data_IF_497421068709
#
_entry.id   IF_497421068709
#
_cell.length_a   1.000
_cell.length_b   1.000
_cell.length_c   1.000
_cell.angle_alpha   90.00
_cell.angle_beta   90.00
_cell.angle_gamma   90.00
#
_symmetry.space_group_name_H-M   'P 1'
#
loop_
_entity.id
_entity.type
_entity.pdbx_description
1 polymer ?
#
# COMPACT_ATOMS: atom_id res chain seq x y z
N UNK A 1 9.29 -17.45 -2.96
CA UNK A 1 8.52 -18.35 -2.76
C UNK A 1 7.50 -18.26 -4.38
N UNK A 2 7.47 -19.04 -4.97
CA UNK A 2 6.24 -18.59 -6.15
C UNK A 2 5.26 -19.47 -6.62
N UNK A 3 3.96 -19.02 -6.74
CA UNK A 3 2.76 -20.53 -7.21
C UNK A 3 3.47 -20.94 -8.54
N UNK A 4 4.00 -22.39 -8.61
CA UNK A 4 4.55 -22.77 -10.01
C UNK A 4 3.47 -23.94 -10.48
N UNK A 5 3.50 -24.30 -12.25
CA UNK A 5 2.80 -24.54 -12.78
C UNK A 5 4.01 -25.82 -13.45
N UNK A 6 4.78 -25.31 -13.69
CA UNK A 6 5.71 -25.78 -14.52
C UNK A 6 6.95 -26.38 -13.44
N UNK A 7 7.70 -27.39 -13.70
CA UNK A 7 8.63 -27.96 -12.98
C UNK A 7 10.21 -27.42 -13.26
N UNK A 8 10.84 -27.30 -13.29
CA UNK A 8 12.43 -27.33 -13.70
C UNK A 8 12.89 -27.90 -14.66
N UNK A 9 11.80 -28.99 -14.99
CA UNK A 9 11.81 -29.69 -16.45
C UNK A 9 11.56 -29.52 -17.49
N UNK A 10 10.40 -28.81 -17.32
CA UNK A 10 9.22 -28.20 -18.42
C UNK A 10 7.96 -28.96 -18.43
N UNK A 11 7.68 -29.88 -16.88
CA UNK A 11 6.52 -30.24 -16.98
C UNK A 11 5.18 -29.86 -16.43
N UNK A 12 4.18 -29.72 -17.10
CA UNK A 12 3.21 -29.06 -16.29
C UNK A 12 2.49 -30.27 -15.52
N UNK A 13 2.19 -29.08 -14.07
CA UNK A 13 1.26 -29.69 -12.88
C UNK A 13 -0.16 -28.75 -12.98
N UNK A 14 -1.10 -29.88 -13.22
CA UNK A 14 -2.80 -29.33 -12.61
C UNK A 14 -2.60 -29.23 -11.73
N UNK A 15 -2.07 -29.35 -10.95
CA UNK A 15 -2.20 -28.72 -9.36
C UNK A 15 -0.93 -27.76 -8.87
N UNK A 16 -1.08 -26.22 -8.89
CA UNK A 16 -0.07 -25.58 -8.31
C UNK A 16 0.74 -25.96 -7.01
N UNK A 17 2.05 -25.99 -7.11
CA UNK A 17 3.05 -26.44 -5.56
C UNK A 17 4.52 -24.92 -5.54
N UNK A 18 4.37 -25.01 -4.52
CA UNK A 18 5.96 -24.70 -4.09
C UNK A 18 6.99 -25.61 -3.84
N UNK A 19 8.15 -24.45 -4.09
CA UNK A 19 9.48 -25.48 -4.14
C UNK A 19 9.76 -25.50 -2.24
N UNK A 20 10.53 -26.51 -1.29
CA UNK A 20 10.92 -26.14 -0.32
C UNK A 20 12.28 -24.79 -0.20
N UNK A 21 12.52 -24.30 0.52
CA UNK A 21 13.83 -23.72 0.56
C UNK A 21 14.49 -23.50 1.80
N UNK A 22 15.85 -23.96 1.78
CA UNK A 22 16.59 -24.11 2.47
C UNK A 22 17.51 -23.10 2.76
N UNK A 23 17.82 -22.79 4.07
CA UNK A 23 19.19 -21.62 4.06
C UNK A 23 20.65 -21.89 3.87
N UNK A 24 21.32 -21.84 2.82
CA UNK A 24 22.79 -22.02 2.67
C UNK A 24 23.23 -21.30 3.38
N UNK A 25 24.43 -20.90 3.87
CA UNK A 25 25.77 -19.67 4.02
C UNK A 25 26.27 -19.60 2.99
N UNK A 26 26.33 -18.41 2.35
CA UNK A 26 27.44 -18.27 1.82
C UNK A 26 28.63 -18.05 2.49
N UNK A 27 29.98 -19.00 1.83
CA UNK A 27 31.54 -19.16 2.38
C UNK A 27 32.21 -17.94 2.91
N UNK A 28 32.25 -16.96 1.97
CA UNK A 28 33.12 -15.98 1.83
C UNK A 28 31.97 -14.81 3.11
N UNK A 29 30.68 -14.09 2.51
CA UNK A 29 29.87 -13.26 3.52
C UNK A 29 29.46 -13.66 4.44
N UNK A 30 29.51 -15.04 4.82
CA UNK A 30 28.83 -15.79 6.00
C UNK A 30 27.41 -15.42 6.04
N UNK A 31 26.62 -14.74 5.08
CA UNK A 31 25.44 -14.38 5.05
C UNK A 31 24.07 -15.79 4.68
N UNK A 32 23.19 -16.08 5.50
CA UNK A 32 22.25 -16.60 5.26
C UNK A 32 21.43 -16.51 3.52
N UNK A 33 21.54 -17.47 2.74
CA UNK A 33 20.88 -16.99 1.44
C UNK A 33 20.15 -18.33 1.29
N UNK A 34 18.53 -17.86 1.02
CA UNK A 34 17.29 -18.40 0.52
C UNK A 34 17.67 -19.27 -0.60
N UNK A 35 18.06 -20.62 -0.47
CA UNK A 35 18.08 -21.09 -2.20
C UNK A 35 16.83 -22.45 -1.74
N UNK A 36 16.51 -21.73 -2.95
CA UNK A 36 15.61 -22.39 -3.23
C UNK A 36 16.04 -24.38 -3.46
N UNK A 37 15.04 -25.02 -2.86
CA UNK A 37 14.97 -26.68 -3.03
C UNK A 37 14.85 -27.28 -3.81
N UNK A 38 15.06 -27.26 -5.63
CA UNK A 38 14.49 -27.92 -6.67
C UNK A 38 13.77 -29.17 -6.09
N UNK A 39 14.35 -29.78 -5.24
CA UNK A 39 13.92 -31.58 -5.03
C UNK A 39 12.39 -31.93 -4.30
N UNK A 40 12.66 -30.53 -3.42
CA UNK A 40 10.78 -30.95 -2.17
C UNK A 40 9.98 -30.12 -2.98
N UNK A 41 8.76 -30.61 -3.59
CA UNK A 41 7.76 -29.95 -3.97
C UNK A 41 6.96 -30.41 -3.04
N UNK A 42 6.22 -28.80 -2.51
CA UNK A 42 4.67 -29.28 -1.90
C UNK A 42 3.62 -28.41 -2.64
N UNK A 43 2.55 -29.99 -2.83
CA UNK A 43 1.42 -29.10 -3.64
C UNK A 43 0.68 -28.36 -2.55
N UNK A 44 -0.11 -26.90 -3.17
CA UNK A 44 -0.95 -26.57 -2.74
C UNK A 44 -2.48 -27.21 -2.49
N UNK A 45 -2.20 -26.99 -1.18
CA UNK A 45 -3.97 -27.35 -0.66
C UNK A 45 -4.60 -26.38 -0.50
N UNK A 46 -6.38 -26.44 -1.01
CA UNK A 46 -7.23 -25.42 -0.91
C UNK A 46 -7.63 -26.31 1.27
N UNK A 47 -8.50 -25.06 1.32
CA UNK A 47 -8.95 -25.18 3.22
C UNK A 47 -8.26 -26.17 3.92
N UNK A 48 -7.07 -25.85 4.30
CA UNK A 48 -6.01 -26.06 5.38
C UNK A 48 -6.42 -25.69 6.57
N UNK A 49 -6.28 -26.33 7.68
CA UNK A 49 -5.97 -25.99 8.94
C UNK A 49 -4.76 -25.53 9.36
N UNK A 50 -4.51 -24.17 9.53
CA UNK A 50 -3.03 -23.85 10.17
C UNK A 50 -2.20 -22.93 11.71
N UNK A 51 -1.87 -22.02 11.40
CA UNK A 51 -1.54 -21.16 12.18
C UNK A 51 -2.47 -20.06 12.20
N UNK A 52 -3.10 -19.98 13.38
CA UNK A 52 -4.03 -18.97 14.68
C UNK A 52 -3.78 -17.62 13.76
N UNK A 53 -5.05 -17.39 13.14
CA UNK A 53 -5.53 -16.01 13.12
C UNK A 53 -6.43 -15.34 13.76
N UNK A 54 -6.48 -14.12 14.16
CA UNK A 54 -7.50 -13.32 14.24
C UNK A 54 -8.39 -12.70 13.49
N UNK A 55 -9.39 -13.32 12.84
CA UNK A 55 -10.06 -13.37 11.81
C UNK A 55 -10.97 -12.09 12.54
N UNK A 56 -11.02 -10.34 11.40
CA UNK A 56 -11.10 -9.24 11.56
C UNK A 56 -11.33 -9.08 13.20
N UNK A 57 -9.94 -9.40 13.76
CA UNK A 57 -10.09 -8.94 14.99
C UNK A 57 -11.42 -9.64 16.48
N UNK A 58 -11.65 -10.51 15.62
CA UNK A 58 -13.28 -10.76 16.31
C UNK A 58 -13.48 -12.27 17.19
N UNK A 59 -13.15 -13.22 16.39
CA UNK A 59 -12.93 -14.62 16.48
C UNK A 59 -11.09 -14.95 16.30
N UNK A 60 -10.89 -15.76 16.68
CA UNK A 60 -9.79 -16.65 16.46
C UNK A 60 -10.28 -17.43 15.73
N UNK A 61 -9.86 -18.48 14.06
CA UNK A 61 -9.76 -19.20 13.24
C UNK A 61 -8.24 -19.89 12.89
N UNK A 62 -8.19 -20.97 12.86
CA UNK A 62 -7.38 -21.65 12.47
C UNK A 62 -7.24 -22.31 10.78
N UNK A 63 -8.76 -21.77 10.16
CA UNK A 63 -8.99 -22.00 8.46
C UNK A 63 -8.43 -21.35 7.68
N UNK A 64 -7.69 -21.44 6.90
CA UNK A 64 -6.87 -21.23 5.72
C UNK A 64 -7.59 -21.48 4.42
N UNK A 65 -7.78 -20.55 3.55
CA UNK A 65 -8.27 -21.03 1.96
C UNK A 65 -7.50 -21.71 1.28
N UNK A 66 -6.12 -21.49 1.30
CA UNK A 66 -5.05 -21.99 0.57
C UNK A 66 -3.83 -22.32 1.51
N UNK A 67 -3.01 -23.62 1.51
CA UNK A 67 -1.98 -23.60 1.94
C UNK A 67 -0.89 -24.69 1.58
N UNK A 68 0.43 -25.00 2.71
CA UNK A 68 1.20 -26.44 2.09
C UNK A 68 1.71 -26.84 3.27
N UNK A 69 1.91 -28.21 3.33
CA UNK A 69 2.29 -28.98 4.45
C UNK A 69 3.55 -28.13 5.54
N UNK A 70 4.95 -28.38 4.41
CA UNK A 70 6.00 -27.80 5.12
C UNK A 70 6.57 -26.43 4.74
N UNK A 71 5.41 -24.94 4.92
CA UNK A 71 5.98 -24.02 4.31
C UNK A 71 5.16 -22.72 4.50
N UNK A 72 5.15 -22.05 3.76
CA UNK A 72 4.63 -20.66 3.73
C UNK A 72 3.88 -20.69 2.48
N UNK A 73 3.10 -19.90 1.66
CA UNK A 73 2.42 -19.62 0.55
C UNK A 73 2.93 -17.81 0.47
N UNK A 74 3.38 -17.58 -0.70
CA UNK A 74 3.72 -15.94 -0.56
C UNK A 74 3.25 -15.73 -1.92
N UNK A 75 2.35 -15.48 -2.07
CA UNK A 75 1.54 -14.95 -3.51
C UNK A 75 2.36 -14.07 -4.75
N UNK A 76 2.58 -13.18 -3.84
CA UNK A 76 3.63 -12.00 -4.54
C UNK A 76 4.91 -12.37 -4.33
N UNK A 77 5.46 -13.29 -3.70
CA UNK A 77 6.56 -13.67 -3.16
C UNK A 77 7.02 -13.05 -2.03
N UNK A 78 8.59 -12.44 -1.85
CA UNK A 78 8.93 -11.98 -0.37
C UNK A 78 9.73 -10.74 -0.93
N UNK A 79 9.94 -9.78 0.14
CA UNK A 79 11.39 -8.99 0.17
C UNK A 79 12.34 -9.58 0.31
N UNK A 80 14.01 -8.92 0.34
CA UNK A 80 15.18 -9.32 0.78
C UNK A 80 15.50 -9.73 2.25
N UNK A 81 14.21 -9.67 2.81
CA UNK A 81 14.44 -9.97 3.84
C UNK A 81 13.38 -11.40 4.22
N UNK A 82 12.57 -11.69 3.12
CA UNK A 82 12.22 -12.66 3.45
C UNK A 82 10.35 -12.52 3.64
N UNK A 83 10.41 -11.25 3.94
CA UNK A 83 9.08 -10.83 4.65
C UNK A 83 7.74 -10.86 3.01
N UNK A 84 6.43 -11.18 3.74
CA UNK A 84 5.73 -11.45 2.50
C UNK A 84 5.10 -10.27 1.89
N UNK A 85 4.44 -9.93 0.35
CA UNK A 85 5.10 -8.89 -0.16
C UNK A 85 3.60 -8.31 -0.51
N UNK A 86 2.46 -9.67 -0.47
CA UNK A 86 1.06 -9.30 -0.43
C UNK A 86 0.86 -9.03 0.29
N UNK A 87 0.65 -9.51 1.67
CA UNK A 87 0.45 -8.74 3.08
C UNK A 87 0.84 -7.30 3.17
N UNK A 88 1.86 -7.06 2.94
CA UNK A 88 2.29 -6.11 2.91
C UNK A 88 1.50 -4.82 2.11
N UNK A 89 1.29 -5.62 0.57
CA UNK A 89 0.46 -4.56 -0.06
C UNK A 89 -0.61 -4.10 0.18
N UNK A 90 -1.48 -5.03 0.98
CA UNK A 90 -2.71 -5.01 1.31
C UNK A 90 -2.85 -4.31 2.60
N UNK A 91 -2.16 -4.39 3.51
CA UNK A 91 -2.08 -3.49 4.99
C UNK A 91 -1.87 -2.33 4.04
N UNK A 92 -0.90 -1.88 3.20
CA UNK A 92 -0.35 -0.81 2.80
C UNK A 92 -1.89 -0.08 2.01
N UNK A 93 -2.81 -0.36 0.93
CA UNK A 93 -3.68 -0.26 0.52
C UNK A 93 -4.65 0.35 1.46
N UNK A 94 -4.86 -0.39 2.57
CA UNK A 94 -5.60 0.67 3.62
C UNK A 94 -5.24 2.01 3.92
N UNK A 95 -4.23 2.10 4.26
CA UNK A 95 -3.68 3.17 4.76
C UNK A 95 -3.81 4.18 3.40
N UNK A 96 -3.03 3.34 2.19
CA UNK A 96 -3.59 4.92 1.05
C UNK A 96 -5.06 5.17 0.39
N UNK A 97 -5.99 4.05 0.47
CA UNK A 97 -7.54 4.18 0.67
C UNK A 97 -7.97 5.08 1.46
N UNK A 98 -7.62 5.06 2.94
CA UNK A 98 -8.31 6.46 3.96
C UNK A 98 -7.17 7.30 3.76
N UNK A 99 -6.46 7.60 3.35
CA UNK A 99 -5.43 9.17 2.81
C UNK A 99 -6.09 9.49 2.10
N UNK A 100 -6.38 8.64 0.49
CA UNK A 100 -7.50 9.75 -0.09
C UNK A 100 -8.62 9.79 0.19
N UNK A 101 -9.15 9.11 0.96
CA UNK A 101 -10.98 9.43 1.28
C UNK A 101 -11.32 10.24 1.99
N UNK A 102 -10.57 10.34 3.24
CA UNK A 102 -10.33 11.56 3.92
C UNK A 102 -9.99 12.58 3.61
N UNK A 103 -8.84 13.10 2.16
CA UNK A 103 -8.02 13.83 1.72
C UNK A 103 -9.09 14.49 0.81
N UNK A 104 -9.77 13.66 -0.03
CA UNK A 104 -10.57 14.45 -0.97
C UNK A 104 -12.13 15.01 -0.03
N UNK A 105 -12.48 14.08 0.67
CA UNK A 105 -13.52 14.44 1.91
C UNK A 105 -13.37 15.68 2.36
N UNK A 106 -12.50 16.05 2.75
CA UNK A 106 -11.94 17.44 3.34
C UNK A 106 -11.72 18.14 2.06
N UNK A 107 -11.08 18.04 1.09
CA UNK A 107 -10.69 19.17 -0.31
C UNK A 107 -12.34 19.78 -0.77
N UNK A 108 -12.84 18.37 -0.84
CA UNK A 108 -14.55 18.71 -1.32
C UNK A 108 -15.50 19.71 -0.22
N UNK A 109 -15.21 19.31 1.27
CA UNK A 109 -15.45 20.18 2.09
C UNK A 109 -14.88 21.71 1.97
N UNK A 110 -13.80 21.83 2.13
CA UNK A 110 -13.13 23.40 1.66
C UNK A 110 -13.81 23.84 0.51
N UNK A 111 -13.59 22.96 -0.77
CA UNK A 111 -13.83 23.59 -1.88
C UNK A 111 -15.14 23.93 -1.91
N UNK A 112 -16.47 23.03 -1.67
CA UNK A 112 -17.82 23.58 -1.64
C UNK A 112 -17.80 24.98 -0.79
N UNK A 113 -17.40 25.16 0.67
CA UNK A 113 -17.49 26.21 1.78
C UNK A 113 -17.02 27.21 0.53
N UNK A 114 -15.35 27.19 0.08
CA UNK A 114 -15.09 28.18 -0.13
C UNK A 114 -15.73 29.27 -1.62
N UNK A 115 -15.60 28.08 -2.54
CA UNK A 115 -16.66 28.13 -3.66
C UNK A 115 -18.52 28.58 -3.84
N UNK A 116 -18.65 27.91 -3.07
CA UNK A 116 -20.21 28.55 -2.16
C UNK A 116 -20.09 29.72 -1.89
N UNK A 117 -19.30 30.61 -0.77
CA UNK A 117 -18.83 31.82 -0.45
C UNK A 117 -18.45 32.80 -1.78
N UNK A 118 -18.23 32.80 -2.44
CA UNK A 118 -17.19 32.99 -3.82
C UNK A 118 -18.16 33.06 -4.69
N UNK A 119 -18.80 32.01 -4.86
CA UNK A 119 -20.41 32.03 -5.75
C UNK A 119 -21.59 33.22 -5.05
N UNK A 120 -21.78 33.25 -3.98
CA UNK A 120 -22.83 33.77 -3.14
C UNK A 120 -22.85 35.52 -3.14
N UNK A 121 -21.34 35.64 -2.83
CA UNK A 121 -21.08 37.00 -2.70
C UNK A 121 -20.73 37.72 -3.88
N UNK A 122 -20.16 36.79 -4.64
CA UNK A 122 -20.05 37.19 -6.10
C UNK A 122 -19.06 39.07 -5.96
N UNK A 123 -18.47 39.36 -7.50
CA UNK A 123 -17.99 40.50 -7.69
C UNK A 123 -15.95 40.31 -7.04
N UNK A 124 -16.34 41.05 -6.02
CA UNK A 124 -14.67 41.45 -5.70
C UNK A 124 -14.59 40.34 -4.14
N UNK A 125 -15.23 39.00 -3.94
CA UNK A 125 -14.61 37.89 -2.90
C UNK A 125 -14.80 37.04 -3.99
N UNK A 126 -15.48 37.13 -5.16
CA UNK A 126 -15.07 35.92 -6.45
C UNK A 126 -13.73 36.14 -6.74
N UNK A 127 -13.34 37.20 -7.05
CA UNK A 127 -12.41 37.60 -7.84
C UNK A 127 -10.89 37.06 -7.30
N UNK A 128 -11.71 37.64 -5.69
CA UNK A 128 -10.03 37.48 -5.10
C UNK A 128 -9.84 36.15 -4.66
N UNK A 129 -10.78 34.92 -4.29
CA UNK A 129 -10.76 33.48 -4.37
C UNK A 129 -9.81 33.08 -5.83
N UNK A 130 -10.83 33.45 -6.99
CA UNK A 130 -9.90 32.86 -8.14
C UNK A 130 -8.65 33.23 -8.62
N UNK A 131 -8.23 34.91 -7.74
CA UNK A 131 -6.92 34.71 -7.92
C UNK A 131 -6.10 33.77 -7.18
N UNK A 132 -6.28 33.76 -5.63
CA UNK A 132 -5.61 32.95 -5.24
C UNK A 132 -5.89 31.09 -5.49
N UNK A 133 -6.57 30.73 -5.82
CA UNK A 133 -6.37 29.87 -6.77
C UNK A 133 -5.67 29.38 -7.99
N UNK A 134 -5.62 31.11 -9.12
CA UNK A 134 -4.68 31.20 -9.94
C UNK A 134 -3.16 30.77 -9.74
N UNK A 135 -2.83 31.67 -8.34
CA UNK A 135 -1.56 32.04 -7.91
C UNK A 135 -0.81 30.35 -7.58
N UNK A 136 -2.20 29.82 -6.66
CA UNK A 136 -1.86 28.27 -6.43
C UNK A 136 -1.32 27.30 -7.31
N UNK A 137 -2.36 27.34 -8.12
CA UNK A 137 -2.40 26.84 -9.41
C UNK A 137 -1.50 26.88 -10.49
N UNK A 138 -0.72 28.00 -10.26
CA UNK A 138 0.62 28.41 -10.82
C UNK A 138 1.86 27.75 -11.00
N UNK A 139 1.71 27.09 -9.88
CA UNK A 139 3.01 25.75 -9.13
C UNK A 139 3.10 24.62 -9.89
N UNK A 140 3.87 24.28 -10.79
CA UNK A 140 3.81 22.73 -11.10
C UNK A 140 3.30 22.15 -9.93
N UNK A 141 2.06 20.95 -10.12
CA UNK A 141 1.58 20.25 -8.77
C UNK A 141 2.75 19.38 -7.89
N UNK A 142 2.97 18.90 -8.94
CA UNK A 142 4.78 17.45 -8.61
C UNK A 142 5.20 18.21 -7.54
N UNK A 143 6.86 19.11 -8.20
CA UNK A 143 7.22 19.83 -7.24
C UNK A 143 6.18 20.57 -5.75
N UNK A 144 5.61 21.33 -5.56
CA UNK A 144 4.67 21.59 -4.47
C UNK A 144 4.42 20.32 -4.00
N UNK A 145 4.38 18.90 -4.44
CA UNK A 145 3.98 18.49 -3.12
C UNK A 145 5.21 17.63 -2.58
N UNK A 146 6.29 17.52 -3.48
CA UNK A 146 7.90 16.98 -3.40
C UNK A 146 8.60 18.07 -2.33
N UNK A 147 8.21 19.34 -2.32
CA UNK A 147 8.57 20.47 -1.06
C UNK A 147 7.44 20.49 -0.29
N UNK A 148 6.57 20.18 -0.16
CA UNK A 148 5.79 20.46 1.10
C UNK A 148 6.07 18.58 2.08
N UNK A 149 6.08 17.72 0.94
CA UNK A 149 6.44 16.52 1.73
C UNK A 149 7.58 16.51 2.57
N UNK A 150 8.46 17.09 1.63
CA UNK A 150 10.28 17.28 2.01
C UNK A 150 10.07 18.35 3.50
N UNK A 151 9.64 18.88 3.28
CA UNK A 151 9.20 19.90 4.74
C UNK A 151 8.99 19.41 6.04
N UNK A 152 8.53 17.99 5.86
CA UNK A 152 8.08 17.41 7.27
C UNK A 152 8.89 16.59 7.84
N UNK A 153 9.16 16.95 9.43
CA UNK A 153 10.13 16.04 9.90
C UNK A 153 10.34 14.78 10.00
N UNK A 154 11.06 14.36 9.86
CA UNK A 154 11.32 12.79 9.71
C UNK A 154 10.94 11.87 11.15
N UNK A 155 11.44 12.56 11.78
CA UNK A 155 10.94 12.36 13.34
C UNK A 155 9.42 11.59 13.59
N UNK A 156 8.89 12.23 12.91
CA UNK A 156 6.89 12.53 13.30
C UNK A 156 6.43 10.82 13.43
N UNK A 157 5.70 10.13 14.14
CA UNK A 157 5.64 9.07 13.97
C UNK A 157 4.31 8.99 12.97
N UNK A 158 3.69 7.99 12.59
CA UNK A 158 2.95 7.64 11.34
C UNK A 158 1.84 8.46 11.07
N UNK A 159 1.11 8.42 12.58
CA UNK A 159 -0.17 8.97 12.82
C UNK A 159 0.20 10.67 12.46
N UNK A 160 1.21 11.06 12.65
CA UNK A 160 1.16 12.56 12.39
C UNK A 160 1.62 12.98 10.61
N UNK A 161 2.02 11.70 10.08
CA UNK A 161 2.84 11.49 8.66
C UNK A 161 1.08 11.69 7.88
N UNK A 162 0.59 10.80 8.16
CA UNK A 162 -0.61 10.38 7.93
C UNK A 162 -2.20 11.56 7.85
N UNK A 163 -1.74 12.29 8.91
CA UNK A 163 -2.68 13.54 9.24
C UNK A 163 -2.35 15.01 8.28
N UNK A 164 -0.43 15.11 8.06
CA UNK A 164 0.02 16.40 7.31
C UNK A 164 -0.30 15.87 5.91
N UNK A 165 0.12 14.62 5.43
CA UNK A 165 -0.29 14.30 3.93
C UNK A 165 -1.72 14.83 3.64
N UNK A 166 -2.68 13.70 4.68
CA UNK A 166 -3.96 14.42 4.22
C UNK A 166 -4.67 15.27 4.06
N UNK A 167 -3.91 16.53 5.24
CA UNK A 167 -3.82 17.86 5.07
C UNK A 167 -3.45 19.09 3.95
N UNK A 168 -1.87 18.52 3.71
CA UNK A 168 -1.77 18.70 1.97
C UNK A 168 -2.72 18.59 1.07
N UNK A 169 -2.90 17.30 0.80
CA UNK A 169 -3.94 16.75 -0.16
C UNK A 169 -5.54 17.41 -0.06
N UNK A 170 -5.53 18.04 1.18
CA UNK A 170 -7.00 18.96 1.13
C UNK A 170 -6.65 20.10 0.28
N UNK A 171 -5.85 20.99 1.02
CA UNK A 171 -5.31 22.11 1.14
C UNK A 171 -4.75 22.37 -0.66
N UNK A 172 -4.56 21.60 -1.31
CA UNK A 172 -4.01 21.96 -2.64
C UNK A 172 -5.62 21.26 -3.54
N UNK A 173 -5.74 20.20 -2.90
CA UNK A 173 -7.19 19.57 -3.76
C UNK A 173 -8.72 20.66 -4.12
N UNK A 174 -8.91 21.04 -2.83
CA UNK A 174 -10.60 22.20 -2.99
C UNK A 174 -9.84 23.17 -3.89
N UNK A 175 -8.38 23.67 -4.80
CA UNK A 175 -8.34 24.67 -5.76
C UNK A 175 -8.92 23.83 -7.12
N UNK A 176 -9.25 22.56 -6.82
CA UNK A 176 -9.43 22.45 -8.31
C UNK A 176 -10.99 21.88 -8.32
N UNK A 177 -11.46 22.16 -7.03
CA UNK A 177 -12.99 21.63 -6.67
C UNK A 177 -13.97 22.82 -6.79
N UNK A 178 -13.46 24.00 -6.01
CA UNK A 178 -13.73 25.48 -5.85
C UNK A 178 -14.18 26.26 -7.18
N UNK A 179 -13.39 25.95 -8.21
CA UNK A 179 -13.94 26.78 -9.85
C UNK A 179 -14.57 26.18 -10.39
#
# INVERSE_FOLDING_TARGET
MGIHFFDTEGRFHARPFVYARTSKRDPVTLRKLPVIDTQTRWPLRFFVRGDDYRFWGMWESDFHLFGVEGGYVHLFGTDILGRDLFSRTLYATRVSMSVAFVGVAAAFVLGAFIGGVAGYFGGWVDNFVMRLIEFIRSLPTLPLWLALSAALPRDWSSLQLYFAITLILAALGWTHLAR
#
